data_IF_794378709241
#
_entry.id   IF_794378709241
#
_cell.length_a   1.000
_cell.length_b   1.000
_cell.length_c   1.000
_cell.angle_alpha   90.00
_cell.angle_beta   90.00
_cell.angle_gamma   90.00
#
_symmetry.space_group_name_H-M   'P 1'
#
loop_
_entity.id
_entity.type
_entity.pdbx_description
1 polymer ?
#
# COMPACT_ATOMS: atom_id res chain seq x y z
N UNK A 1 22.88 -20.31 -4.76
CA UNK A 1 21.62 -20.69 -3.88
C UNK A 1 21.43 -18.83 -3.31
N UNK A 2 20.10 -18.38 -4.71
CA UNK A 2 19.56 -16.99 -4.32
C UNK A 2 18.64 -17.33 -3.78
N UNK A 3 18.35 -17.46 -2.32
CA UNK A 3 16.96 -17.15 -1.37
C UNK A 3 16.33 -16.20 -1.67
N UNK A 4 15.75 -16.04 -2.71
CA UNK A 4 14.50 -14.69 -3.24
C UNK A 4 12.90 -14.68 -1.76
N UNK A 5 13.77 -14.01 -0.41
CA UNK A 5 12.60 -13.88 0.44
C UNK A 5 11.51 -12.88 -0.64
N UNK A 6 10.24 -14.04 -0.04
CA UNK A 6 9.52 -13.58 -1.08
C UNK A 6 8.91 -12.03 -0.93
N UNK A 7 8.40 -11.35 -1.49
CA UNK A 7 7.99 -9.94 -1.75
C UNK A 7 7.23 -9.79 -0.37
N UNK A 8 7.61 -8.75 0.17
CA UNK A 8 6.98 -8.25 1.83
C UNK A 8 5.29 -7.73 1.38
N UNK A 9 4.80 -8.48 1.66
CA UNK A 9 3.28 -8.59 1.27
C UNK A 9 2.94 -7.29 2.38
N UNK A 10 2.74 -5.71 1.94
CA UNK A 10 2.64 -4.96 2.51
C UNK A 10 0.97 -4.74 2.49
N UNK A 11 0.92 -4.62 3.56
CA UNK A 11 -1.02 -4.55 3.75
C UNK A 11 -1.09 -2.75 4.01
N UNK A 12 -2.26 -2.50 3.19
CA UNK A 12 -3.05 -1.04 2.44
C UNK A 12 -4.02 -0.48 2.70
N UNK A 13 -4.22 0.17 3.03
CA UNK A 13 -5.32 0.85 3.56
C UNK A 13 -5.46 1.87 2.54
N UNK A 14 -6.85 1.36 1.79
CA UNK A 14 -7.51 2.51 0.52
C UNK A 14 -8.40 3.13 1.41
N UNK A 15 -8.66 4.41 1.22
CA UNK A 15 -9.70 5.45 1.84
C UNK A 15 -9.99 6.37 0.73
N UNK A 16 -11.54 6.39 0.81
CA UNK A 16 -12.44 6.96 -0.77
C UNK A 16 -12.49 8.38 -0.47
N UNK A 17 -12.14 8.76 0.31
CA UNK A 17 -13.02 10.33 0.89
C UNK A 17 -11.85 11.38 1.66
N UNK A 18 -11.64 12.12 1.06
CA UNK A 18 -10.42 13.04 1.97
C UNK A 18 -11.86 13.00 3.39
N UNK A 19 -10.77 13.07 4.52
CA UNK A 19 -11.21 13.47 6.06
C UNK A 19 -10.39 14.77 6.42
N UNK A 20 -11.58 15.51 6.99
CA UNK A 20 -10.96 16.93 7.93
C UNK A 20 -11.39 16.16 9.24
N UNK A 21 -10.85 16.29 10.30
CA UNK A 21 -11.55 16.36 11.97
C UNK A 21 -10.86 17.32 12.83
N UNK A 22 -11.67 17.55 14.32
CA UNK A 22 -10.27 18.53 15.11
C UNK A 22 -10.05 17.71 16.09
N UNK A 23 -8.99 17.97 16.67
CA UNK A 23 -8.37 17.14 18.19
C UNK A 23 -8.01 18.38 19.20
N UNK A 24 -8.97 18.23 20.07
CA UNK A 24 -8.74 18.91 21.13
C UNK A 24 -7.44 18.23 21.85
N UNK A 25 -6.21 19.19 22.22
CA UNK A 25 -5.10 18.53 23.33
C UNK A 25 -4.40 19.57 23.93
N UNK A 26 -4.79 19.30 25.27
CA UNK A 26 -4.67 20.86 26.04
C UNK A 26 -5.47 21.95 25.86
N UNK A 27 -5.45 23.04 25.93
CA UNK A 27 -6.07 24.02 25.53
C UNK A 27 -5.74 24.92 23.99
N UNK A 28 -5.35 23.83 23.27
CA UNK A 28 -5.52 24.06 21.72
C UNK A 28 -6.27 22.99 20.70
N UNK A 29 -7.12 23.33 19.90
CA UNK A 29 -7.61 23.02 18.90
C UNK A 29 -7.08 22.40 17.66
N UNK A 30 -6.55 21.58 17.23
CA UNK A 30 -5.49 20.69 15.72
C UNK A 30 -6.71 20.85 15.00
N UNK A 31 -6.92 21.91 13.97
CA UNK A 31 -7.82 20.79 12.76
C UNK A 31 -6.53 20.11 11.45
N UNK A 32 -7.08 19.01 11.77
CA UNK A 32 -6.32 17.40 10.94
C UNK A 32 -7.21 17.35 9.80
N UNK A 33 -6.45 17.45 8.89
CA UNK A 33 -6.87 17.01 7.51
C UNK A 33 -6.10 15.64 7.16
N UNK A 34 -6.51 14.32 6.35
CA UNK A 34 -5.86 13.76 6.07
C UNK A 34 -6.81 13.11 4.47
N UNK A 35 -6.26 13.45 3.41
CA UNK A 35 -6.44 13.46 1.99
C UNK A 35 -6.50 11.15 1.72
N UNK A 36 -7.91 10.91 0.73
CA UNK A 36 -7.84 9.85 0.07
C UNK A 36 -6.82 9.83 -0.67
N UNK A 37 -6.74 8.08 -0.43
CA UNK A 37 -5.51 7.23 -1.27
C UNK A 37 -5.11 6.39 -0.65
N UNK A 38 -3.47 5.67 -0.67
CA UNK A 38 -3.44 4.85 -0.22
C UNK A 38 -2.67 4.87 1.02
N UNK A 39 -2.40 3.96 2.06
CA UNK A 39 -1.87 3.70 2.91
C UNK A 39 -1.32 2.62 3.37
N UNK A 40 -0.14 2.57 3.64
CA UNK A 40 0.90 1.73 4.14
C UNK A 40 1.23 1.53 5.68
N UNK A 41 0.91 -0.07 6.09
CA UNK A 41 1.14 -0.27 7.41
C UNK A 41 2.53 -0.29 7.80
N UNK A 42 3.08 0.46 8.58
CA UNK A 42 4.03 1.03 8.69
C UNK A 42 4.50 0.56 10.50
N UNK A 43 3.39 0.35 11.47
CA UNK A 43 3.29 0.05 12.81
C UNK A 43 2.34 -0.92 13.34
N UNK A 44 2.39 -2.21 14.08
CA UNK A 44 1.35 -2.03 14.81
C UNK A 44 2.20 -2.44 16.55
N UNK A 45 0.82 -2.17 17.15
CA UNK A 45 0.97 -2.80 18.82
C UNK A 45 -0.46 -3.52 19.09
N UNK A 46 -0.35 -3.69 20.42
CA UNK A 46 -1.17 -4.33 21.11
C UNK A 46 -2.69 -4.12 21.00
N UNK A 47 -3.08 -2.83 20.87
CA UNK A 47 -4.25 -2.06 20.71
C UNK A 47 -5.04 -1.29 18.88
N UNK A 48 -3.92 -1.57 18.06
CA UNK A 48 -4.47 -1.17 16.73
C UNK A 48 -3.39 -1.65 16.05
N UNK A 49 -3.08 -0.43 14.62
CA UNK A 49 -2.59 -1.18 13.51
C UNK A 49 -2.08 0.83 12.91
N UNK A 50 -1.14 1.09 12.19
CA UNK A 50 -0.78 2.62 11.90
C UNK A 50 -0.31 2.14 10.30
N UNK A 51 -1.18 2.84 9.27
CA UNK A 51 -1.06 3.15 8.24
C UNK A 51 -0.58 4.28 8.04
N UNK A 52 0.51 4.96 7.84
CA UNK A 52 1.67 6.08 6.81
C UNK A 52 0.34 6.21 5.18
N UNK A 53 0.72 7.44 5.01
CA UNK A 53 0.32 8.42 3.48
C UNK A 53 1.67 7.71 2.82
N UNK A 54 1.62 7.23 1.62
CA UNK A 54 2.68 6.91 0.91
C UNK A 54 3.08 8.05 0.05
N UNK A 55 3.87 9.24 0.18
CA UNK A 55 4.12 10.25 -0.21
C UNK A 55 2.96 11.48 0.28
N UNK A 56 2.07 11.00 0.95
CA UNK A 56 1.59 12.33 1.71
C UNK A 56 1.53 12.65 3.00
N UNK A 57 1.58 14.35 3.60
CA UNK A 57 1.26 14.44 4.96
C UNK A 57 -0.10 14.23 4.97
N UNK A 58 -0.21 14.48 6.65
CA UNK A 58 -1.15 15.00 7.38
C UNK A 58 -1.10 16.34 7.54
N UNK A 59 -2.20 17.24 7.23
CA UNK A 59 -2.13 18.58 7.46
C UNK A 59 -2.63 18.71 8.87
N UNK A 60 -1.86 19.36 9.67
CA UNK A 60 -2.18 19.40 10.91
C UNK A 60 -1.99 20.96 11.14
N UNK A 61 -3.50 21.78 11.14
CA UNK A 61 -3.33 23.22 10.99
C UNK A 61 -3.09 24.06 9.30
N UNK A 62 -1.83 24.32 10.07
CA UNK A 62 -0.77 25.13 8.55
C UNK A 62 0.46 24.40 8.03
N UNK A 63 0.78 22.93 9.18
CA UNK A 63 1.80 21.94 8.93
C UNK A 63 1.77 20.80 8.53
N UNK A 64 2.28 20.24 7.55
CA UNK A 64 2.16 18.79 6.99
C UNK A 64 3.08 18.21 7.77
N UNK A 65 2.69 16.69 8.21
CA UNK A 65 3.30 16.00 9.29
C UNK A 65 3.38 14.90 8.69
N UNK A 66 4.05 14.07 9.26
CA UNK A 66 4.07 12.54 8.92
C UNK A 66 3.15 12.32 9.85
N UNK A 67 1.96 10.99 9.55
CA UNK A 67 1.13 10.52 9.74
C UNK A 67 0.56 9.89 8.65
N UNK A 68 -0.92 9.27 9.25
CA UNK A 68 -1.83 8.65 7.80
C UNK A 68 -3.24 8.23 9.14
N UNK A 69 -3.61 6.68 9.11
CA UNK A 69 -4.46 6.46 9.68
C UNK A 69 -4.15 5.28 11.08
N UNK A 70 -5.33 5.41 12.25
CA UNK A 70 -4.85 4.65 12.98
C UNK A 70 -6.38 3.46 13.14
N UNK A 71 -5.80 2.31 12.97
CA UNK A 71 -7.29 1.35 13.25
C UNK A 71 -7.16 0.29 14.46
N UNK A 72 -8.17 0.36 15.27
CA UNK A 72 -8.06 -0.14 16.04
C UNK A 72 -8.09 -1.39 15.96
N UNK A 73 -7.73 -2.37 16.89
CA UNK A 73 -7.49 -3.67 16.83
C UNK A 73 -9.04 -4.40 17.68
N UNK A 74 -9.42 -3.42 18.62
CA UNK A 74 -10.50 -3.72 20.28
C UNK A 74 -11.90 -3.30 19.08
N UNK A 75 -11.98 -2.36 18.46
CA UNK A 75 -13.53 -1.59 17.47
C UNK A 75 -12.51 -1.55 16.06
N UNK A 76 -12.65 -3.26 15.42
CA UNK A 76 -11.94 -3.19 14.20
C UNK A 76 -12.35 -2.04 12.83
N UNK A 77 -13.89 -1.40 13.31
CA UNK A 77 -14.14 -0.53 11.85
C UNK A 77 -13.76 1.01 13.00
N UNK A 78 -13.31 1.01 13.89
CA UNK A 78 -13.02 2.51 14.33
C UNK A 78 -11.75 3.05 13.74
N UNK A 79 -11.42 3.88 12.43
CA UNK A 79 -10.80 4.57 11.98
C UNK A 79 -10.01 5.82 12.35
N UNK A 80 -9.35 5.81 13.28
CA UNK A 80 -8.46 7.27 13.64
C UNK A 80 -7.75 7.94 13.04
N UNK A 81 -7.67 9.12 12.52
CA UNK A 81 -5.90 10.52 12.26
C UNK A 81 -4.78 9.99 13.52
N UNK A 82 -3.89 9.62 12.45
CA UNK A 82 -2.71 9.63 13.42
C UNK A 82 -1.92 10.48 12.81
N UNK A 83 -1.09 11.27 13.54
CA UNK A 83 0.50 11.88 13.40
C UNK A 83 1.54 12.14 14.59
N UNK A 84 2.87 12.44 13.89
CA UNK A 84 3.63 13.03 14.50
C UNK A 84 4.57 13.57 14.58
N UNK A 85 5.07 14.62 14.86
CA UNK A 85 6.32 15.72 14.53
C UNK A 85 7.27 15.17 14.11
N UNK A 86 8.10 15.39 13.24
CA UNK A 86 9.47 15.04 12.43
C UNK A 86 10.46 14.74 13.80
N UNK A 87 10.57 15.70 14.61
CA UNK A 87 11.43 15.57 15.69
C UNK A 87 11.22 14.87 17.16
N UNK A 88 9.80 14.13 17.14
CA UNK A 88 9.57 13.23 18.24
C UNK A 88 10.29 12.10 18.03
N UNK A 89 10.44 11.56 16.65
CA UNK A 89 10.88 10.15 16.43
C UNK A 89 12.32 10.01 16.98
N UNK A 90 13.17 11.16 16.50
CA UNK A 90 14.76 11.32 16.38
C UNK A 90 15.07 11.25 18.10
N UNK A 91 14.30 11.48 19.38
CA UNK A 91 14.86 11.47 20.72
C UNK A 91 13.85 10.64 21.25
N UNK A 92 13.22 9.75 20.71
CA UNK A 92 12.26 8.66 21.55
C UNK A 92 12.28 7.51 20.80
N UNK A 93 12.93 6.37 21.40
CA UNK A 93 11.96 5.09 20.78
C UNK A 93 10.86 4.77 21.01
N UNK A 94 10.35 5.82 21.94
CA UNK A 94 8.71 5.43 22.24
C UNK A 94 8.02 6.99 22.30
N UNK A 95 8.28 7.66 20.05
CA UNK A 95 7.52 8.57 20.29
C UNK A 95 6.05 8.97 20.32
N UNK A 96 6.19 9.77 20.65
CA UNK A 96 4.35 10.54 20.55
C UNK A 96 3.65 10.57 19.70
N UNK A 97 2.74 9.90 19.43
CA UNK A 97 1.73 10.10 18.90
C UNK A 97 0.50 10.34 19.13
N UNK A 98 0.07 11.44 18.18
CA UNK A 98 -1.39 12.10 18.48
C UNK A 98 -2.55 11.38 17.52
N UNK A 99 -3.55 10.83 17.95
CA UNK A 99 -4.67 10.76 18.05
C UNK A 99 -6.03 11.75 17.41
N UNK A 100 -6.52 11.60 16.29
CA UNK A 100 -8.16 12.39 15.94
C UNK A 100 -9.09 11.31 16.28
N UNK A 101 -10.29 11.61 16.41
CA UNK A 101 -11.34 10.69 16.35
C UNK A 101 -11.75 11.02 15.31
N UNK A 102 -12.36 10.47 14.63
CA UNK A 102 -13.08 10.92 13.13
C UNK A 102 -14.38 10.31 13.21
N UNK A 103 -15.58 11.54 13.50
CA UNK A 103 -17.24 11.43 13.51
C UNK A 103 -17.60 11.15 12.20
N UNK A 104 -17.02 10.99 11.35
CA UNK A 104 -17.80 10.67 10.26
C UNK A 104 -16.58 10.10 9.27
N UNK A 105 -16.64 8.73 9.17
CA UNK A 105 -15.98 7.57 9.13
C UNK A 105 -15.80 7.36 7.75
N UNK A 106 -14.72 7.62 7.16
CA UNK A 106 -14.90 7.14 5.28
C UNK A 106 -15.29 5.78 4.88
N UNK A 107 -15.36 5.57 3.92
CA UNK A 107 -15.40 4.34 2.84
C UNK A 107 -13.49 3.87 3.16
N UNK A 108 -13.09 2.87 2.93
CA UNK A 108 -11.87 2.53 3.09
C UNK A 108 -12.17 0.79 2.64
N UNK A 109 -11.41 0.30 2.16
CA UNK A 109 -10.96 -1.30 1.80
C UNK A 109 -9.24 -1.29 2.70
N UNK A 110 -9.25 -2.53 3.23
CA UNK A 110 -7.53 -3.40 3.27
C UNK A 110 -7.67 -4.13 2.28
N UNK A 111 -6.24 -3.84 1.74
CA UNK A 111 -5.90 -4.70 0.70
C UNK A 111 -4.53 -5.22 0.74
N UNK A 112 -4.08 -6.34 0.91
CA UNK A 112 -2.70 -7.01 0.54
C UNK A 112 -1.83 -6.41 -0.99
N UNK A 113 -0.88 -5.49 -0.86
CA UNK A 113 0.19 -4.90 -2.05
C UNK A 113 1.33 -5.71 -2.15
N UNK A 114 1.83 -5.25 -3.05
CA UNK A 114 3.44 -6.09 -3.53
C UNK A 114 4.29 -4.39 -3.81
N UNK A 115 4.99 -4.08 -2.72
CA UNK A 115 5.85 -2.75 -3.42
C UNK A 115 7.03 -3.23 -3.37
N UNK A 116 7.33 -2.54 -4.23
CA UNK A 116 8.99 -2.93 -4.86
C UNK A 116 10.17 -1.68 -4.66
N UNK A 117 9.38 -0.88 -4.13
CA UNK A 117 9.91 0.45 -4.25
C UNK A 117 10.66 0.85 -3.01
N UNK A 118 10.63 0.35 -1.83
CA UNK A 118 11.24 0.38 -0.34
C UNK A 118 12.53 -1.18 -0.53
N UNK A 119 12.55 -2.07 -1.20
CA UNK A 119 12.90 -3.56 -1.11
C UNK A 119 14.74 -3.23 -1.38
N UNK A 120 15.26 -3.34 -0.36
CA UNK A 120 16.78 -3.77 -0.14
C UNK A 120 17.04 -5.26 -0.40
N UNK A 121 17.21 -5.50 -1.59
CA UNK A 121 17.33 -7.08 -1.94
C UNK A 121 16.82 -7.09 -3.69
N UNK A 122 16.65 -8.56 -4.02
CA UNK A 122 16.06 -8.41 -5.09
C UNK A 122 14.83 -8.72 -5.38
N UNK A 123 14.15 -8.14 -6.19
CA UNK A 123 12.47 -7.93 -6.33
C UNK A 123 12.27 -7.93 -8.06
N UNK A 124 11.24 -9.02 -8.05
CA UNK A 124 10.61 -9.24 -9.90
C UNK A 124 9.33 -8.99 -9.72
N UNK A 125 9.10 -8.23 -10.53
CA UNK A 125 7.43 -7.34 -11.04
C UNK A 125 7.12 -8.53 -12.77
N UNK A 126 5.93 -8.82 -12.81
CA UNK A 126 5.07 -8.94 -13.52
C UNK A 126 3.76 -7.42 -13.48
N UNK A 127 3.96 -6.65 -14.40
CA UNK A 127 3.02 -5.57 -14.68
C UNK A 127 2.10 -6.13 -15.80
N UNK A 128 0.44 -5.76 -15.40
CA UNK A 128 -0.56 -6.35 -16.48
C UNK A 128 -0.40 -4.94 -17.67
N UNK A 129 -0.15 -4.92 -18.45
CA UNK A 129 0.04 -3.84 -19.93
C UNK A 129 -1.64 -4.20 -20.77
N UNK A 130 -2.38 -4.56 -20.23
CA UNK A 130 -3.40 -4.42 -21.13
C UNK A 130 -3.83 -6.07 -22.19
N UNK A 131 -4.82 -5.86 -22.94
CA UNK A 131 -5.19 -6.76 -23.99
C UNK A 131 -5.01 -6.10 -25.54
N UNK A 132 -4.25 -6.77 -25.93
CA UNK A 132 -4.59 -6.57 -27.64
C UNK A 132 -4.63 -7.67 -28.67
N UNK A 133 -5.40 -8.04 -29.25
CA UNK A 133 -5.79 -8.61 -30.99
C UNK A 133 -5.63 -10.44 -29.86
N UNK A 134 -6.89 -10.01 -28.58
CA UNK A 134 -7.05 -11.53 -28.03
C UNK A 134 -5.57 -12.14 -27.34
N UNK A 135 -4.32 -11.42 -27.05
CA UNK A 135 -3.54 -11.84 -25.80
C UNK A 135 -3.49 -10.56 -24.94
N UNK A 136 -3.24 -11.41 -23.82
CA UNK A 136 -2.96 -10.72 -22.42
C UNK A 136 -1.25 -10.12 -22.53
N UNK A 137 -1.15 -9.25 -22.36
CA UNK A 137 0.23 -8.64 -22.16
C UNK A 137 1.06 -8.18 -20.69
N UNK A 138 2.11 -8.40 -20.14
CA UNK A 138 2.49 -8.42 -19.06
C UNK A 138 3.88 -7.85 -19.30
N UNK A 139 4.66 -7.01 -18.63
CA UNK A 139 5.69 -6.58 -18.73
C UNK A 139 6.15 -7.29 -17.24
N UNK A 140 7.41 -7.80 -17.50
CA UNK A 140 8.44 -8.71 -16.21
C UNK A 140 9.55 -7.77 -16.04
N UNK A 141 10.00 -6.93 -14.52
CA UNK A 141 10.89 -6.80 -14.48
C UNK A 141 11.84 -7.08 -13.58
N UNK A 142 13.31 -6.86 -13.68
CA UNK A 142 13.93 -7.10 -12.25
C UNK A 142 14.44 -5.75 -11.59
N UNK A 143 14.72 -5.98 -10.02
CA UNK A 143 15.23 -5.07 -9.59
C UNK A 143 16.21 -5.04 -8.76
N UNK A 144 16.96 -4.43 -8.54
CA UNK A 144 18.36 -4.47 -7.72
C UNK A 144 18.76 -3.18 -6.75
N UNK A 145 17.97 -3.65 -5.00
CA UNK A 145 18.76 -2.51 -4.40
C UNK A 145 17.59 -1.26 -4.76
N UNK A 146 16.00 -1.47 -5.04
CA UNK A 146 15.15 -0.38 -5.50
C UNK A 146 15.50 -0.01 -7.18
N UNK A 147 16.67 -0.18 -7.51
CA UNK A 147 17.02 -0.31 -9.03
C UNK A 147 16.75 -0.77 -9.76
N UNK A 148 16.13 -0.52 -11.20
CA UNK A 148 15.45 -1.70 -12.21
C UNK A 148 16.72 -1.94 -12.96
N UNK A 149 16.63 -3.29 -13.00
CA UNK A 149 18.07 -3.89 -13.91
C UNK A 149 17.69 -4.04 -15.30
N UNK A 150 17.65 -2.62 -16.14
CA UNK A 150 17.43 -2.48 -17.32
C UNK A 150 17.83 -3.68 -18.14
N UNK A 151 18.56 -4.32 -18.32
CA UNK A 151 19.48 -6.14 -18.73
C UNK A 151 18.16 -6.90 -18.95
N UNK A 152 16.86 -6.73 -18.09
CA UNK A 152 15.99 -7.92 -17.24
C UNK A 152 14.58 -6.90 -17.48
N UNK A 153 14.18 -6.43 -17.96
CA UNK A 153 12.90 -6.01 -18.75
C UNK A 153 12.28 -7.12 -20.07
N UNK A 154 11.21 -7.59 -19.77
CA UNK A 154 10.45 -8.41 -20.77
C UNK A 154 9.55 -8.32 -21.00
N UNK A 155 8.71 -8.27 -21.84
CA UNK A 155 7.45 -8.40 -22.51
C UNK A 155 6.86 -9.86 -22.98
N UNK A 156 5.82 -9.85 -22.33
CA UNK A 156 5.16 -11.33 -22.41
C UNK A 156 3.43 -11.57 -22.79
N UNK A 157 3.83 -12.29 -24.32
CA UNK A 157 2.58 -11.90 -24.99
C UNK A 157 1.94 -13.42 -24.46
N UNK A 158 0.64 -14.03 -23.58
CA UNK A 158 -0.15 -14.92 -24.01
C UNK A 158 -1.08 -15.38 -24.02
N UNK A 159 -1.70 -16.18 -24.72
CA UNK A 159 -3.68 -16.11 -25.50
C UNK A 159 -4.07 -15.92 -24.53
N UNK A 160 -4.96 -14.97 -24.45
CA UNK A 160 -6.11 -14.66 -23.31
C UNK A 160 -7.24 -15.86 -23.09
N UNK A 161 -7.29 -16.42 -22.32
CA UNK A 161 -8.23 -17.46 -21.66
C UNK A 161 -8.69 -17.26 -20.53
N UNK A 162 -9.85 -16.95 -20.57
CA UNK A 162 -10.67 -16.14 -18.97
C UNK A 162 -10.59 -17.79 -18.51
N UNK A 163 -10.31 -17.89 -16.96
CA UNK A 163 -11.07 -18.83 -16.45
C UNK A 163 -9.36 -19.55 -16.52
N UNK A 164 -8.46 -19.60 -17.35
CA UNK A 164 -7.60 -20.12 -16.76
C UNK A 164 -6.55 -20.16 -16.10
N UNK A 165 -5.18 -21.09 -15.95
CA UNK A 165 -4.21 -21.10 -15.44
C UNK A 165 -2.98 -20.48 -15.91
N UNK A 166 -2.57 -19.06 -15.68
CA UNK A 166 -1.46 -18.67 -16.64
C UNK A 166 -0.11 -19.31 -15.43
N UNK A 167 1.09 -19.34 -16.12
CA UNK A 167 2.21 -19.57 -16.01
C UNK A 167 3.54 -18.68 -16.62
N UNK A 168 4.00 -18.37 -15.72
CA UNK A 168 5.26 -17.56 -16.01
C UNK A 168 6.24 -17.55 -14.96
N UNK A 169 7.37 -17.49 -15.52
CA UNK A 169 8.42 -18.25 -14.28
C UNK A 169 8.28 -19.46 -13.41
N UNK A 170 8.39 -19.04 -12.34
CA UNK A 170 7.53 -19.52 -10.90
C UNK A 170 6.59 -19.12 -10.52
N UNK A 171 5.76 -17.62 -10.86
CA UNK A 171 4.81 -17.96 -10.84
C UNK A 171 3.24 -18.60 -10.99
N UNK A 172 2.12 -18.80 -10.51
CA UNK A 172 0.90 -19.32 -11.29
C UNK A 172 -0.56 -18.23 -10.78
N UNK A 173 -1.41 -17.90 -11.84
CA UNK A 173 -2.59 -17.17 -11.28
C UNK A 173 -3.62 -17.66 -12.28
N UNK A 174 -4.52 -17.77 -11.99
CA UNK A 174 -5.87 -17.14 -12.64
C UNK A 174 -6.47 -15.86 -13.03
N UNK A 175 -6.41 -16.16 -14.41
CA UNK A 175 -7.12 -14.79 -14.80
C UNK A 175 -8.80 -14.86 -15.18
N UNK A 176 -9.44 -14.24 -14.16
CA UNK A 176 -11.17 -14.56 -14.13
C UNK A 176 -11.61 -13.44 -15.38
N UNK A 177 -10.84 -12.82 -15.35
CA UNK A 177 -11.47 -11.27 -16.58
C UNK A 177 -10.36 -10.19 -16.42
N UNK A 178 -10.34 -9.54 -17.34
CA UNK A 178 -9.35 -8.44 -18.64
C UNK A 178 -9.93 -7.92 -19.48
N UNK A 179 -9.21 -6.60 -19.05
CA UNK A 179 -9.62 -5.45 -20.55
C UNK A 179 -8.11 -4.75 -20.40
N UNK A 180 -8.31 -3.40 -21.47
CA UNK A 180 -7.25 -2.92 -21.83
C UNK A 180 -6.59 -2.05 -20.04
N UNK A 181 -7.38 -1.95 -19.32
CA UNK A 181 -7.32 -1.39 -18.41
C UNK A 181 -7.32 -1.86 -16.94
N UNK A 182 -8.07 -2.74 -16.60
CA UNK A 182 -8.18 -3.78 -15.65
C UNK A 182 -7.82 -5.16 -15.72
N UNK A 183 -7.54 -5.81 -15.04
CA UNK A 183 -7.29 -7.27 -14.54
C UNK A 183 -7.83 -7.87 -13.35
N UNK A 184 -8.95 -9.24 -13.34
CA UNK A 184 -9.15 -9.37 -12.08
C UNK A 184 -8.89 -10.73 -12.07
N UNK A 185 -7.53 -11.73 -11.50
CA UNK A 185 -7.29 -12.43 -10.90
C UNK A 185 -7.09 -13.02 -9.69
N UNK A 186 -6.66 -14.68 -9.50
CA UNK A 186 -6.41 -15.12 -8.02
C UNK A 186 -5.02 -15.61 -8.38
N UNK A 187 -4.12 -15.15 -7.66
CA UNK A 187 -2.62 -15.57 -7.01
C UNK A 187 -2.81 -16.79 -6.65
N UNK A 188 -2.08 -18.04 -7.34
CA UNK A 188 -1.58 -19.21 -6.81
C UNK A 188 -0.13 -19.33 -6.65
N UNK A 189 0.52 -18.97 -6.86
CA UNK A 189 1.90 -19.01 -6.62
C UNK A 189 2.72 -17.61 -7.04
N UNK A 190 3.19 -16.73 -6.22
CA UNK A 190 4.23 -15.84 -6.53
C UNK A 190 5.28 -15.84 -7.34
N UNK A 191 5.59 -14.37 -7.86
CA UNK A 191 6.73 -14.90 -8.63
C UNK A 191 8.46 -15.19 -7.56
#
# INVERSE_FOLDING_TARGET
MTSSSPLPLHKQLIVESDIATSAPHRSKNFRVFASSGSYTLVAQDAYGLFFEADGNYVKVDNDYVVGGYYMSKINSNDLSIYWHWKNSLKNSPNGTVYIADISKKPNYKITESISGHNFRGFVSTLTYGGIAKGKIMFVYREFSDGFARDAFTQEVYLDYKPESIYAYKNSRFVVHKADNTMISYTLLKPL
#
